data_IF_956483479252
#
_entry.id   IF_956483479252
#
_cell.length_a   1.000
_cell.length_b   1.000
_cell.length_c   1.000
_cell.angle_alpha   90.00
_cell.angle_beta   90.00
_cell.angle_gamma   90.00
#
_symmetry.space_group_name_H-M   'P 1'
#
loop_
_entity.id
_entity.type
_entity.pdbx_description
1 polymer ?
#
# COMPACT_ATOMS: atom_id res chain seq x y z
N UNK A 1 -20.38 -4.20 17.33
CA UNK A 1 -20.72 -3.64 16.70
C UNK A 1 -20.44 -2.83 15.26
N UNK A 2 -21.50 -2.95 14.24
CA UNK A 2 -21.45 -3.15 12.96
C UNK A 2 -20.16 -2.49 12.73
N UNK A 3 -20.13 -2.53 11.63
CA UNK A 3 -18.95 -1.49 11.01
C UNK A 3 -19.49 -0.20 11.09
N UNK A 4 -20.57 0.06 10.74
CA UNK A 4 -21.25 2.03 10.59
C UNK A 4 -20.99 2.01 9.01
N UNK A 5 -20.75 1.22 8.48
CA UNK A 5 -20.68 1.53 6.79
C UNK A 5 -21.95 1.73 6.57
N UNK A 6 -22.33 2.57 6.36
CA UNK A 6 -23.68 2.47 5.10
C UNK A 6 -23.83 1.73 3.57
N UNK A 7 -24.78 1.26 3.51
CA UNK A 7 -24.82 0.56 2.33
C UNK A 7 -24.48 1.56 0.88
N UNK A 8 -23.51 0.75 0.22
CA UNK A 8 -23.25 1.47 -1.00
C UNK A 8 -24.18 2.24 -1.90
N UNK A 9 -23.79 3.40 -2.16
CA UNK A 9 -24.57 4.33 -2.67
C UNK A 9 -24.69 4.24 -4.10
N UNK A 10 -23.24 3.51 -4.76
CA UNK A 10 -23.68 3.62 -6.36
C UNK A 10 -22.59 2.22 -6.84
N UNK A 11 -22.71 1.81 -8.06
CA UNK A 11 -22.20 0.54 -8.28
C UNK A 11 -20.44 0.99 -7.82
N UNK A 12 -19.85 2.09 -8.51
CA UNK A 12 -18.70 2.19 -8.16
C UNK A 12 -18.13 2.13 -6.89
N UNK A 13 -19.12 3.09 -5.56
CA UNK A 13 -18.88 2.98 -4.31
C UNK A 13 -18.63 1.50 -4.28
N UNK A 14 -19.56 0.66 -4.57
CA UNK A 14 -19.59 -0.63 -4.17
C UNK A 14 -18.28 -1.79 -4.87
N UNK A 15 -18.48 -1.12 -5.50
CA UNK A 15 -16.26 -2.08 -6.04
C UNK A 15 -15.64 -1.39 -5.32
N UNK A 16 -15.44 -0.07 -4.60
CA UNK A 16 -14.78 0.22 -4.07
C UNK A 16 -14.71 -0.54 -2.73
N UNK A 17 -15.68 -0.17 -2.47
CA UNK A 17 -15.88 -0.94 -0.67
C UNK A 17 -15.63 -2.47 -1.17
N UNK A 18 -16.10 -3.39 -2.14
CA UNK A 18 -15.43 -4.46 -1.81
C UNK A 18 -13.77 -4.64 -2.69
N UNK A 19 -13.24 -4.12 -3.62
CA UNK A 19 -11.83 -4.18 -3.80
C UNK A 19 -11.11 -3.78 -2.54
N UNK A 20 -11.44 -3.02 -1.59
CA UNK A 20 -10.27 -2.34 -0.57
C UNK A 20 -10.51 -2.92 0.48
N UNK A 21 -11.11 -4.20 0.57
CA UNK A 21 -11.28 -5.15 1.98
C UNK A 21 -10.54 -6.33 2.26
N UNK A 22 -9.45 -6.15 3.26
CA UNK A 22 -9.09 -7.33 3.85
C UNK A 22 -7.65 -7.46 3.37
N UNK A 23 -7.21 -8.78 2.83
CA UNK A 23 -5.66 -9.22 2.64
C UNK A 23 -5.89 -9.31 1.18
N UNK A 24 -4.75 -9.65 0.82
CA UNK A 24 -4.22 -10.41 -0.88
C UNK A 24 -5.20 -9.53 -1.64
N UNK A 25 -5.16 -8.23 -1.70
CA UNK A 25 -5.84 -7.74 -2.37
C UNK A 25 -5.27 -7.46 -4.14
N UNK A 26 -5.79 -7.51 -5.60
CA UNK A 26 -5.05 -7.25 -6.14
C UNK A 26 -3.55 -6.42 -6.61
N UNK A 27 -3.84 -5.47 -6.03
CA UNK A 27 -2.37 -4.58 -6.03
C UNK A 27 -1.30 -5.14 -4.95
N UNK A 28 -1.75 -5.79 -3.48
CA UNK A 28 -0.74 -6.45 -3.10
C UNK A 28 0.25 -7.47 -4.05
N UNK A 29 -1.03 -8.74 -4.26
CA UNK A 29 -0.82 -9.22 -5.22
C UNK A 29 0.22 -9.02 -6.34
N UNK A 30 0.24 -7.93 -6.78
CA UNK A 30 1.29 -7.35 -7.87
C UNK A 30 2.56 -7.21 -7.53
N UNK A 31 2.51 -6.46 -6.22
CA UNK A 31 3.76 -5.99 -5.56
C UNK A 31 3.90 -7.13 -4.99
N UNK A 32 4.12 -8.01 -4.75
CA UNK A 32 4.39 -9.55 -4.33
C UNK A 32 4.97 -10.05 -5.36
N UNK A 33 4.09 -10.35 -6.65
CA UNK A 33 4.91 -10.95 -8.00
C UNK A 33 6.43 -10.03 -8.13
N UNK A 34 6.21 -8.56 -8.59
CA UNK A 34 7.24 -7.80 -8.56
C UNK A 34 8.30 -8.53 -7.64
N UNK A 35 8.26 -8.18 -6.25
CA UNK A 35 9.34 -8.61 -5.52
C UNK A 35 10.08 -9.74 -5.82
N UNK A 36 8.62 -10.90 -6.16
CA UNK A 36 9.86 -12.16 -6.23
C UNK A 36 10.23 -12.00 -7.83
N UNK A 37 10.06 -11.65 -8.86
CA UNK A 37 10.66 -11.56 -9.94
C UNK A 37 11.74 -10.73 -9.51
N UNK A 38 12.40 -10.13 -8.65
CA UNK A 38 13.07 -8.71 -8.51
C UNK A 38 14.24 -9.62 -7.57
N UNK A 39 13.94 -10.78 -7.39
CA UNK A 39 14.58 -11.76 -6.18
C UNK A 39 14.67 -10.71 -5.00
N UNK A 40 13.73 -10.23 -4.53
CA UNK A 40 13.96 -10.05 -3.27
C UNK A 40 13.06 -10.52 -1.82
N UNK A 41 12.94 -11.51 -2.27
CA UNK A 41 12.13 -12.51 -1.44
C UNK A 41 12.56 -12.17 0.14
N UNK A 42 11.72 -12.85 0.74
CA UNK A 42 11.95 -13.44 2.43
C UNK A 42 11.12 -12.41 3.43
N UNK A 43 10.45 -12.21 2.75
CA UNK A 43 9.59 -10.85 3.33
C UNK A 43 8.18 -11.58 4.40
N UNK A 44 7.76 -10.69 4.89
CA UNK A 44 6.73 -11.43 5.94
C UNK A 44 5.44 -10.64 5.23
N UNK A 45 4.62 -11.82 5.43
CA UNK A 45 3.06 -10.81 5.13
C UNK A 45 2.04 -10.02 6.33
N UNK A 46 1.53 -9.05 6.25
CA UNK A 46 1.14 -8.48 7.19
C UNK A 46 1.60 -8.28 8.58
N UNK A 47 2.99 -8.15 8.33
CA UNK A 47 3.70 -8.14 9.98
C UNK A 47 2.90 -7.62 10.87
N UNK A 48 3.58 -8.41 12.60
CA UNK A 48 2.18 -8.08 13.62
C UNK A 48 3.34 -6.59 14.22
N UNK A 49 3.45 -5.50 13.60
CA UNK A 49 3.65 -4.17 13.89
C UNK A 49 2.70 -2.96 13.36
N UNK A 50 2.38 -1.28 13.77
CA UNK A 50 2.12 -0.87 13.83
C UNK A 50 1.21 -0.57 12.37
N UNK A 51 0.14 -0.53 11.90
CA UNK A 51 0.01 -0.83 10.61
C UNK A 51 -0.32 -2.15 9.44
N UNK A 52 0.37 -2.98 10.18
CA UNK A 52 0.31 -3.95 9.80
C UNK A 52 0.87 -3.80 8.09
N UNK A 53 1.82 -3.54 7.97
CA UNK A 53 2.58 -3.63 6.47
C UNK A 53 2.25 -4.55 5.91
N UNK A 54 1.67 -4.25 4.70
CA UNK A 54 1.58 -5.20 3.53
C UNK A 54 2.51 -6.34 2.88
N UNK A 55 3.50 -5.98 3.27
CA UNK A 55 5.11 -6.22 3.09
C UNK A 55 6.16 -6.09 4.07
N UNK A 56 6.99 -7.21 4.79
CA UNK A 56 8.30 -6.53 5.77
C UNK A 56 8.77 -7.44 6.01
N UNK A 57 10.48 -6.88 5.70
CA UNK A 57 11.10 -7.25 6.32
C UNK A 57 12.13 -7.18 7.40
N UNK A 58 11.72 -7.78 8.28
CA UNK A 58 11.48 -7.45 9.84
C UNK A 58 13.41 -7.35 10.02
N UNK A 59 13.60 -8.17 10.15
CA UNK A 59 15.20 -8.45 10.46
C UNK A 59 15.91 -6.73 9.47
N UNK A 60 15.60 -5.88 8.45
CA UNK A 60 16.04 -4.96 8.09
C UNK A 60 15.07 -3.85 8.45
N UNK A 61 14.30 -4.23 9.42
CA UNK A 61 13.08 -2.99 9.59
C UNK A 61 12.50 -1.87 7.74
N UNK A 62 12.31 -3.16 6.98
CA UNK A 62 11.86 -1.86 5.84
C UNK A 62 10.66 -2.72 5.82
N UNK A 63 9.86 -2.18 5.37
CA UNK A 63 8.02 -1.85 5.24
C UNK A 63 7.76 -1.98 3.87
N UNK A 64 6.60 -2.49 3.48
CA UNK A 64 5.79 -1.85 2.45
C UNK A 64 4.41 -1.75 2.13
N UNK A 65 4.20 -0.56 2.62
CA UNK A 65 2.55 -0.42 2.72
C UNK A 65 1.95 -0.39 1.14
N UNK A 66 1.02 -1.37 1.00
CA UNK A 66 0.33 -1.24 -0.13
C UNK A 66 -1.13 -0.26 0.08
N UNK A 67 -1.35 0.42 -0.05
CA UNK A 67 -2.58 1.46 -0.01
C UNK A 67 -3.95 1.37 -1.12
N UNK A 68 -4.75 1.11 -0.86
CA UNK A 68 -5.62 1.70 -1.65
C UNK A 68 -6.55 2.75 -1.43
N UNK A 69 -6.32 3.24 -3.18
CA UNK A 69 -6.93 4.77 -2.98
C UNK A 69 -8.43 5.78 -2.44
N UNK A 70 -9.22 4.91 -2.57
CA UNK A 70 -10.54 5.30 -2.12
C UNK A 70 -10.22 4.96 -0.08
N UNK A 71 -9.88 4.60 -0.05
CA UNK A 71 -9.76 3.88 1.88
C UNK A 71 -9.27 4.93 2.33
N UNK A 72 -7.98 5.45 1.51
CA UNK A 72 -6.60 5.84 2.42
C UNK A 72 -6.59 6.97 2.09
N UNK A 73 -7.64 7.61 1.23
CA UNK A 73 -7.34 8.61 0.18
C UNK A 73 -6.32 8.95 -0.19
N UNK A 74 -6.05 8.15 -1.41
CA UNK A 74 -4.96 8.74 -2.34
C UNK A 74 -4.41 10.59 -2.35
N UNK A 75 -3.28 10.77 -2.18
CA UNK A 75 -2.54 12.21 -2.68
C UNK A 75 -2.89 12.59 -4.17
N UNK A 76 -2.39 11.52 -4.64
CA UNK A 76 -2.12 11.47 -6.19
C UNK A 76 -3.59 11.83 -6.77
N UNK A 77 -4.32 10.82 -6.83
CA UNK A 77 -5.41 10.49 -7.93
C UNK A 77 -6.91 11.25 -7.41
N UNK A 78 -6.90 11.58 -5.76
CA UNK A 78 -7.83 12.18 -5.12
C UNK A 78 -9.07 11.62 -5.66
N UNK A 79 -9.54 10.45 -5.14
CA UNK A 79 -10.78 9.82 -5.33
C UNK A 79 -11.97 10.63 -4.87
N UNK A 80 -12.83 10.53 -5.60
CA UNK A 80 -14.24 11.09 -5.28
C UNK A 80 -14.89 10.56 -3.74
N UNK A 81 -15.41 11.28 -3.02
CA UNK A 81 -16.40 11.00 -1.57
C UNK A 81 -17.68 10.97 -2.16
N UNK A 82 -18.11 9.46 -1.80
CA UNK A 82 -19.50 9.51 -2.18
C UNK A 82 -20.69 10.84 -1.79
N UNK A 83 -21.09 11.07 -2.18
CA UNK A 83 -22.48 12.09 -2.32
C UNK A 83 -23.23 11.82 -0.86
N UNK A 84 -24.28 10.31 -1.32
CA UNK A 84 -24.57 10.14 0.28
C UNK A 84 -24.09 9.81 1.22
N UNK A 85 -24.15 9.82 2.23
CA UNK A 85 -23.95 9.65 3.51
C UNK A 85 -22.61 10.73 3.71
N UNK A 86 -22.62 11.78 2.94
CA UNK A 86 -21.17 12.30 2.88
C UNK A 86 -20.00 13.15 3.83
N UNK A 87 -21.35 12.86 5.46
CA UNK A 87 -20.77 13.29 6.91
C UNK A 87 -20.14 12.04 6.86
N UNK A 88 -20.88 11.07 6.73
CA UNK A 88 -19.90 9.64 7.33
C UNK A 88 -19.20 9.57 6.69
N UNK A 89 -19.03 9.61 5.25
CA UNK A 89 -17.25 9.43 4.83
C UNK A 89 -16.77 10.00 5.33
N UNK A 90 -16.97 11.49 5.58
CA UNK A 90 -15.62 12.83 5.49
C UNK A 90 -14.87 12.40 6.90
N UNK A 91 -15.58 11.96 8.43
CA UNK A 91 -15.44 10.93 9.00
C UNK A 91 -14.78 10.21 8.90
N UNK A 92 -14.98 9.54 8.08
CA UNK A 92 -14.46 7.81 8.42
C UNK A 92 -13.17 7.98 7.75
N UNK A 93 -12.78 8.74 6.36
CA UNK A 93 -12.06 9.10 6.07
C UNK A 93 -10.49 10.01 6.56
N UNK A 94 -11.41 10.65 7.47
CA UNK A 94 -10.55 11.32 8.64
C UNK A 94 -9.95 10.74 9.17
N UNK A 95 -10.21 9.64 10.36
CA UNK A 95 -9.98 9.04 10.59
C UNK A 95 -9.02 8.02 10.10
N UNK A 96 -9.09 7.67 8.81
CA UNK A 96 -8.52 6.61 8.37
C UNK A 96 -6.94 7.03 7.54
N UNK A 97 -7.05 8.56 7.49
CA UNK A 97 -5.94 9.14 7.31
C UNK A 97 -5.02 9.36 8.43
N UNK A 98 -5.94 9.49 9.41
CA UNK A 98 -4.68 10.34 10.67
C UNK A 98 -4.22 9.09 11.01
N UNK A 99 -5.21 7.99 11.20
CA UNK A 99 -4.35 6.38 11.70
C UNK A 99 -3.55 6.18 10.68
N UNK A 100 -3.49 6.18 9.42
CA UNK A 100 -2.11 5.78 8.67
C UNK A 100 -1.24 6.85 8.93
N UNK A 101 -1.55 7.84 9.15
CA UNK A 101 -0.24 8.43 9.67
C UNK A 101 0.26 8.23 10.76
N UNK A 102 -0.14 8.08 12.13
CA UNK A 102 0.31 7.26 13.18
C UNK A 102 0.53 6.19 13.00
N UNK A 103 0.33 5.51 12.65
CA UNK A 103 0.75 4.14 11.94
C UNK A 103 2.48 4.30 11.62
N UNK A 104 2.22 5.00 10.76
CA UNK A 104 3.64 5.15 9.79
C UNK A 104 4.58 5.97 11.13
N UNK A 105 4.61 7.03 11.63
CA UNK A 105 5.13 7.79 12.48
C UNK A 105 5.67 6.50 13.69
N UNK A 106 4.86 5.49 13.92
CA UNK A 106 5.28 4.72 15.10
C UNK A 106 6.06 4.18 14.38
N UNK A 107 6.05 3.58 13.45
CA UNK A 107 7.27 2.53 12.81
C UNK A 107 8.43 3.46 12.59
N UNK A 108 8.54 4.70 11.44
CA UNK A 108 9.70 5.64 11.52
C UNK A 108 10.46 5.94 12.97
N UNK A 109 9.58 5.86 14.31
CA UNK A 109 9.82 6.10 15.54
C UNK A 109 10.89 5.01 15.97
N UNK A 110 10.51 3.68 15.56
CA UNK A 110 11.01 2.38 15.96
C UNK A 110 12.00 1.70 15.00
N UNK A 111 12.97 2.60 14.30
CA UNK A 111 13.51 2.44 13.40
C UNK A 111 13.36 1.76 12.23
N UNK A 112 12.35 1.96 11.24
CA UNK A 112 11.67 0.92 10.37
C UNK A 112 11.51 2.38 9.17
N UNK A 113 12.18 1.51 7.95
CA UNK A 113 11.62 2.64 6.74
C UNK A 113 10.32 2.08 5.86
N UNK A 114 9.95 3.00 5.89
CA UNK A 114 8.60 2.61 5.13
C UNK A 114 8.20 3.25 3.82
N UNK A 115 8.14 2.76 3.00
CA UNK A 115 7.76 2.86 1.46
C UNK A 115 5.90 2.92 1.58
N UNK A 116 5.56 3.78 0.68
CA UNK A 116 3.72 3.83 0.61
C UNK A 116 3.79 3.58 -0.92
N UNK A 117 3.03 2.39 -1.40
CA UNK A 117 2.83 2.20 -2.78
C UNK A 117 1.17 2.20 -2.94
N UNK A 118 0.78 3.26 -3.56
CA UNK A 118 -1.01 3.97 -4.05
C UNK A 118 -1.05 2.30 -5.36
N UNK A 119 -2.59 2.18 -5.25
CA UNK A 119 -3.22 1.39 -5.95
C UNK A 119 -3.13 2.10 -7.49
N UNK A 120 -3.44 3.33 -7.74
CA UNK A 120 -3.18 4.42 -8.37
C UNK A 120 -1.45 3.74 -9.64
N UNK A 121 -0.87 3.94 -8.46
CA UNK A 121 0.44 3.60 -9.35
C UNK A 121 1.01 2.22 -9.60
N UNK A 122 -0.05 1.29 -9.55
CA UNK A 122 0.04 -0.04 -9.99
C UNK A 122 -0.91 -0.35 -11.16
N UNK A 123 -1.33 0.51 -11.72
CA UNK A 123 -1.74 0.60 -13.28
C UNK A 123 -1.22 0.08 -14.27
N UNK A 124 -1.57 -0.70 -15.02
CA UNK A 124 -0.66 -1.05 -16.52
C UNK A 124 0.26 0.06 -16.78
N UNK A 125 -0.21 1.53 -17.30
CA UNK A 125 1.05 2.22 -17.10
C UNK A 125 1.34 3.05 -16.43
N UNK A 126 1.37 2.58 -15.05
CA UNK A 126 2.33 3.53 -14.14
C UNK A 126 2.87 2.39 -13.58
N UNK A 127 3.03 0.97 -13.53
CA UNK A 127 3.86 0.13 -13.03
C UNK A 127 4.82 0.22 -13.06
N UNK A 128 5.40 0.16 -14.07
CA UNK A 128 6.90 0.14 -14.50
C UNK A 128 7.48 1.34 -14.00
N UNK A 129 7.32 2.41 -13.56
CA UNK A 129 7.34 3.21 -13.21
C UNK A 129 7.90 3.07 -11.76
N UNK A 130 6.73 3.18 -11.13
CA UNK A 130 6.48 3.32 -9.55
C UNK A 130 7.65 1.57 -9.12
N UNK A 131 7.37 0.71 -10.09
CA UNK A 131 8.31 -0.28 -9.67
C UNK A 131 9.86 0.35 -9.88
N UNK A 132 10.11 0.66 -10.87
CA UNK A 132 11.85 1.26 -11.25
C UNK A 132 12.23 2.22 -10.05
N UNK A 133 11.46 2.50 -9.53
CA UNK A 133 11.61 3.64 -8.60
C UNK A 133 12.06 2.98 -7.52
N UNK A 134 11.00 1.87 -6.74
CA UNK A 134 10.79 1.31 -5.91
C UNK A 134 12.02 0.10 -5.29
N UNK A 135 12.21 -0.74 -6.88
CA UNK A 135 13.20 -1.59 -6.55
C UNK A 135 14.28 -1.36 -6.15
N UNK A 136 15.07 -0.57 -6.46
CA UNK A 136 16.59 0.04 -6.53
C UNK A 136 16.45 0.47 -4.66
N UNK A 137 15.17 0.97 -4.20
CA UNK A 137 15.44 1.67 -2.88
C UNK A 137 15.52 0.28 -1.77
N UNK A 138 14.94 -0.46 -2.22
CA UNK A 138 14.47 -1.63 -1.28
C UNK A 138 15.90 -2.56 -1.76
N UNK A 139 16.15 -2.73 -2.68
CA UNK A 139 17.42 -3.41 -3.07
C UNK A 139 18.74 -2.36 -2.08
N UNK A 140 19.04 -1.33 -1.56
CA UNK A 140 19.68 -0.60 -0.61
C UNK A 140 19.69 -0.82 0.56
N UNK A 141 18.45 -1.38 1.10
CA UNK A 141 18.11 -0.61 2.18
C UNK A 141 18.21 -2.39 2.43
N UNK A 142 17.82 -3.38 2.06
CA UNK A 142 17.98 -4.82 2.22
C UNK A 142 19.15 -5.34 1.94
N UNK A 143 19.99 -4.67 1.17
CA UNK A 143 21.48 -5.26 0.97
C UNK A 143 21.70 -6.55 -0.24
N UNK A 144 20.42 -6.33 -1.16
CA UNK A 144 20.02 -7.54 -1.98
C UNK A 144 20.45 -7.09 -3.20
N UNK A 145 20.93 -7.65 -4.27
CA UNK A 145 20.93 -7.40 -5.87
C UNK A 145 19.64 -7.34 -6.34
N UNK A 146 19.16 -6.89 -7.25
CA UNK A 146 17.78 -6.73 -7.78
C UNK A 146 18.41 -8.06 -8.97
N UNK A 147 17.45 -8.93 -9.24
CA UNK A 147 17.87 -9.75 -10.25
C UNK A 147 17.15 -9.23 -11.75
N UNK A 148 18.07 -9.29 -12.81
CA UNK A 148 17.62 -9.20 -14.05
C UNK A 148 18.16 -7.59 -14.44
N UNK A 149 18.15 -6.80 -13.33
CA UNK A 149 18.61 -5.08 -14.11
C UNK A 149 20.55 -5.21 -13.55
N UNK A 150 21.36 -6.06 -13.77
CA UNK A 150 22.38 -5.87 -13.64
C UNK A 150 22.67 -5.86 -15.31
N UNK A 151 21.81 -6.83 -15.55
CA UNK A 151 22.40 -6.44 -16.81
C UNK A 151 22.26 -5.27 -17.77
N UNK A 152 21.36 -4.17 -17.00
CA UNK A 152 21.40 -3.32 -18.00
C UNK A 152 22.45 -2.06 -17.27
N UNK A 153 22.43 -2.51 -15.80
CA UNK A 153 23.66 -1.56 -15.42
C UNK A 153 24.70 -1.56 -15.69
N UNK A 154 25.35 -2.94 -16.50
CA UNK A 154 26.35 -2.66 -16.87
C UNK A 154 26.67 -1.88 -17.83
#
# INVERSE_FOLDING_TARGET
MASGIPPASSEAVRHSMQGNRGKNTKPELLVRAHLREAGLXGYRLHWHVAGRPDVAWPGKRVAVMVNGCFWHRCPHCHPSTPATHAEFWAEKFRRNVERDRRNIETLEADGWTVHVVWECQLKKKTVGKTMGELLPQLSRELGKPIKGRLEEGS
#
